data_IF_307946481061
#
_entry.id   IF_307946481061
#
_cell.length_a   1.000
_cell.length_b   1.000
_cell.length_c   1.000
_cell.angle_alpha   90.00
_cell.angle_beta   90.00
_cell.angle_gamma   90.00
#
_symmetry.space_group_name_H-M   'P 1'
#
loop_
_entity.id
_entity.type
_entity.pdbx_description
1 polymer ?
#
# COMPACT_ATOMS: atom_id res chain seq x y z
N UNK A 1 -7.93 5.41 -20.74
CA UNK A 1 -8.73 4.22 -20.92
C UNK A 1 -9.93 4.47 -19.88
N UNK A 2 -10.86 4.14 -20.32
CA UNK A 2 -12.02 4.34 -20.00
C UNK A 2 -12.93 3.07 -19.10
N UNK A 3 -13.45 2.47 -18.24
CA UNK A 3 -13.51 1.21 -17.55
C UNK A 3 -15.64 1.60 -18.73
N UNK A 4 -15.69 0.19 -18.92
CA UNK A 4 -17.04 -0.21 -19.26
C UNK A 4 -17.20 -1.51 -18.97
N UNK A 5 -18.77 -1.58 -18.82
CA UNK A 5 -19.41 -3.22 -18.64
C UNK A 5 -18.79 -4.27 -19.85
N UNK A 6 -18.31 -3.88 -21.29
CA UNK A 6 -18.17 -4.51 -22.12
C UNK A 6 -16.69 -5.07 -21.41
N UNK A 7 -15.91 -4.71 -20.77
CA UNK A 7 -14.55 -5.29 -20.25
C UNK A 7 -14.59 -6.14 -19.03
N UNK A 8 -15.93 -5.89 -18.41
CA UNK A 8 -16.26 -6.62 -16.99
C UNK A 8 -17.80 -6.94 -17.05
N UNK A 9 -18.56 -7.73 -17.50
CA UNK A 9 -19.74 -7.41 -18.01
C UNK A 9 -20.75 -7.20 -16.14
N UNK A 10 -21.59 -6.62 -15.63
CA UNK A 10 -22.26 -6.80 -14.64
C UNK A 10 -21.23 -6.64 -13.41
N UNK A 11 -19.91 -6.20 -13.35
CA UNK A 11 -19.51 -5.34 -12.01
C UNK A 11 -19.96 -4.13 -12.05
N UNK A 12 -20.27 -3.61 -13.25
CA UNK A 12 -20.56 -1.86 -13.10
C UNK A 12 -22.29 -2.36 -12.53
N UNK A 13 -22.40 -1.11 -11.49
CA UNK A 13 -24.17 -0.82 -11.88
C UNK A 13 -24.47 0.52 -12.79
N UNK A 14 -25.59 0.49 -13.70
CA UNK A 14 -26.16 1.43 -14.79
C UNK A 14 -25.86 2.84 -14.38
N UNK A 15 -26.65 3.11 -13.29
CA UNK A 15 -26.38 4.08 -12.32
C UNK A 15 -24.85 4.66 -12.05
N UNK A 16 -24.00 3.87 -11.90
CA UNK A 16 -22.30 4.50 -12.09
C UNK A 16 -21.28 4.60 -12.97
N UNK A 17 -21.95 4.64 -14.14
CA UNK A 17 -21.70 4.80 -15.45
C UNK A 17 -22.22 6.15 -16.48
N UNK A 18 -21.74 7.33 -15.71
CA UNK A 18 -21.86 8.42 -16.47
C UNK A 18 -21.61 8.47 -18.03
N UNK A 19 -22.12 9.24 -18.52
CA UNK A 19 -21.86 8.88 -20.33
C UNK A 19 -20.79 9.57 -20.60
N UNK A 20 -19.78 10.14 -19.45
CA UNK A 20 -18.48 10.41 -19.54
C UNK A 20 -17.16 10.09 -19.24
N UNK A 21 -16.19 10.15 -20.42
CA UNK A 21 -15.23 9.24 -20.11
C UNK A 21 -14.62 9.76 -19.17
N UNK A 22 -14.30 9.37 -18.31
CA UNK A 22 -13.45 9.03 -17.04
C UNK A 22 -12.31 8.67 -17.17
N UNK A 23 -11.12 9.65 -17.57
CA UNK A 23 -9.87 9.00 -17.58
C UNK A 23 -9.01 8.67 -16.69
N UNK A 24 -7.97 7.48 -16.01
CA UNK A 24 -7.68 7.02 -15.10
C UNK A 24 -6.24 6.27 -15.39
N UNK A 25 -5.47 6.31 -14.64
CA UNK A 25 -4.39 6.21 -14.43
C UNK A 25 -5.20 4.29 -14.32
N UNK A 26 -4.27 2.91 -15.04
CA UNK A 26 -4.91 1.69 -14.71
C UNK A 26 -3.47 0.98 -14.59
N UNK A 27 -4.13 0.57 -13.06
CA UNK A 27 -2.89 -0.07 -12.09
C UNK A 27 -3.24 -1.53 -11.99
N UNK A 28 -2.73 -2.61 -12.92
CA UNK A 28 -2.90 -4.16 -13.13
C UNK A 28 -2.33 -4.83 -11.64
N UNK A 29 -2.95 -5.99 -11.18
CA UNK A 29 -2.51 -6.60 -10.21
C UNK A 29 -2.56 -7.74 -10.76
N UNK A 30 -1.52 -8.45 -10.24
CA UNK A 30 -0.56 -9.93 -10.94
C UNK A 30 -0.70 -11.03 -9.65
N UNK A 31 -1.46 -12.49 -10.24
CA UNK A 31 -1.20 -13.33 -9.01
C UNK A 31 0.83 -13.51 -9.08
N UNK A 32 1.32 -14.32 -8.21
CA UNK A 32 2.62 -15.18 -7.79
C UNK A 32 3.33 -15.23 -9.31
N UNK A 33 2.09 -15.91 -10.14
CA UNK A 33 2.58 -16.40 -11.31
C UNK A 33 2.01 -15.13 -12.75
N UNK A 34 2.10 -14.19 -11.96
CA UNK A 34 2.04 -13.32 -13.66
C UNK A 34 0.74 -13.16 -14.22
N UNK A 35 -0.46 -14.11 -13.64
CA UNK A 35 -1.77 -13.83 -14.45
C UNK A 35 -2.39 -12.25 -14.08
N UNK A 36 -2.73 -11.62 -14.81
CA UNK A 36 -3.49 -10.53 -14.41
C UNK A 36 -4.99 -11.05 -13.79
N UNK A 37 -5.58 -10.48 -12.72
CA UNK A 37 -6.72 -10.87 -11.76
C UNK A 37 -7.46 -9.87 -11.48
N UNK A 38 -6.70 -8.64 -11.35
CA UNK A 38 -7.26 -7.32 -11.01
C UNK A 38 -6.77 -6.14 -11.82
N UNK A 39 -7.53 -5.08 -11.84
CA UNK A 39 -6.54 -3.85 -11.95
C UNK A 39 -7.68 -2.51 -11.32
N UNK A 40 -7.03 -1.38 -10.67
CA UNK A 40 -7.16 -0.04 -9.96
C UNK A 40 -7.34 0.86 -11.19
N UNK A 41 -8.16 1.73 -11.24
CA UNK A 41 -8.20 3.24 -12.14
C UNK A 41 -8.06 3.92 -10.99
N UNK A 42 -7.02 4.62 -11.11
CA UNK A 42 -6.81 6.06 -10.04
C UNK A 42 -7.00 7.54 -11.21
N UNK A 43 -8.05 8.18 -10.37
CA UNK A 43 -8.50 9.40 -10.93
C UNK A 43 -6.94 10.52 -11.13
N UNK A 44 -7.08 10.98 -12.52
CA UNK A 44 -6.51 12.29 -12.36
C UNK A 44 -7.08 13.30 -12.05
N UNK A 45 -6.86 14.13 -10.66
CA UNK A 45 -7.23 15.05 -10.10
C UNK A 45 -8.26 14.43 -9.47
N UNK A 46 -9.20 15.46 -9.03
CA UNK A 46 -10.61 15.49 -8.05
C UNK A 46 -11.78 14.59 -8.29
N UNK A 47 -11.60 13.32 -9.53
CA UNK A 47 -12.33 12.49 -9.50
C UNK A 47 -13.18 11.80 -8.26
N UNK A 48 -14.03 11.57 -7.80
CA UNK A 48 -14.23 10.63 -7.25
C UNK A 48 -15.47 9.28 -8.12
N UNK A 49 -15.04 7.92 -7.39
CA UNK A 49 -13.88 7.62 -6.23
C UNK A 49 -12.51 7.81 -6.75
N UNK A 50 -11.69 8.20 -5.81
CA UNK A 50 -10.10 8.72 -6.15
C UNK A 50 -10.06 7.13 -6.75
N UNK A 51 -10.11 6.10 -6.32
CA UNK A 51 -9.28 4.66 -6.46
C UNK A 51 -10.63 3.68 -6.69
N UNK A 52 -10.86 3.27 -8.01
CA UNK A 52 -11.92 2.08 -8.61
C UNK A 52 -11.23 0.74 -8.30
N UNK A 53 -11.77 0.02 -8.17
CA UNK A 53 -11.01 -1.41 -8.58
C UNK A 53 -11.78 -2.67 -8.85
N UNK A 54 -11.42 -3.25 -9.95
CA UNK A 54 -12.01 -4.32 -10.73
C UNK A 54 -11.30 -5.25 -10.28
N UNK A 55 -11.97 -6.44 -9.91
CA UNK A 55 -11.20 -7.61 -9.69
C UNK A 55 -12.12 -8.60 -11.22
N UNK A 56 -11.20 -9.20 -11.44
CA UNK A 56 -11.75 -10.23 -12.30
C UNK A 56 -12.05 -12.12 -11.92
N UNK A 57 -11.08 -11.90 -11.03
CA UNK A 57 -10.92 -13.23 -9.92
C UNK A 57 -10.97 -12.70 -8.22
N UNK A 58 -12.13 -13.46 -7.95
CA UNK A 58 -12.52 -12.94 -6.71
C UNK A 58 -12.12 -13.60 -5.70
N UNK A 59 -11.23 -15.06 -6.00
CA UNK A 59 -10.74 -15.91 -4.82
C UNK A 59 -9.25 -14.98 -4.49
N UNK A 60 -8.55 -14.42 -5.96
CA UNK A 60 -7.06 -14.15 -5.61
C UNK A 60 -7.12 -13.13 -4.33
N UNK A 61 -5.90 -12.52 -3.82
CA UNK A 61 -5.96 -11.79 -2.69
C UNK A 61 -5.20 -10.46 -3.39
N UNK A 62 -6.09 -9.21 -2.82
CA UNK A 62 -5.61 -8.15 -3.03
C UNK A 62 -4.31 -7.49 -2.91
N UNK A 63 -3.03 -8.02 -3.52
CA UNK A 63 -1.86 -7.50 -3.15
C UNK A 63 -1.13 -7.03 -4.39
N UNK A 64 -0.69 -5.90 -4.55
CA UNK A 64 -0.21 -5.62 -5.53
C UNK A 64 1.25 -6.20 -5.67
N UNK A 65 1.84 -6.62 -6.52
CA UNK A 65 3.46 -6.77 -6.86
C UNK A 65 3.91 -7.75 -6.45
N UNK A 66 2.66 -8.91 -6.06
CA UNK A 66 3.57 -10.29 -5.54
C UNK A 66 4.14 -11.14 -7.04
N UNK A 67 3.84 -10.76 -7.93
CA UNK A 67 4.76 -11.02 -9.20
C UNK A 67 6.08 -10.65 -9.62
N UNK A 68 6.50 -9.96 -8.61
CA UNK A 68 8.00 -9.17 -8.76
C UNK A 68 8.39 -9.30 -7.43
N UNK A 69 8.27 -9.53 -6.08
CA UNK A 69 8.72 -9.53 -5.24
C UNK A 69 9.76 -10.80 -4.92
N UNK A 70 11.05 -10.99 -4.76
CA UNK A 70 12.07 -12.17 -4.15
C UNK A 70 11.76 -12.14 -2.67
N UNK A 71 10.57 -14.37 -2.20
CA UNK A 71 10.59 -14.08 -0.86
C UNK A 71 11.89 -14.68 0.03
N UNK A 72 12.92 -14.80 -0.69
CA UNK A 72 14.00 -15.16 -0.22
C UNK A 72 14.78 -13.66 0.66
N UNK A 73 14.23 -12.34 0.06
CA UNK A 73 14.66 -11.62 0.82
C UNK A 73 13.99 -10.79 1.55
N UNK A 74 14.21 -9.25 2.74
CA UNK A 74 12.82 -8.38 3.22
C UNK A 74 11.96 -8.45 2.13
N UNK A 75 10.57 -8.21 2.52
CA UNK A 75 9.68 -7.57 1.83
C UNK A 75 9.10 -6.52 2.64
N UNK A 76 9.34 -5.42 1.73
CA UNK A 76 8.43 -3.64 2.22
C UNK A 76 6.98 -4.53 2.15
N UNK A 77 6.11 -3.76 2.60
CA UNK A 77 4.85 -3.55 2.58
C UNK A 77 4.46 -1.84 3.00
N UNK A 78 4.00 -0.98 1.83
CA UNK A 78 2.92 -0.18 2.01
C UNK A 78 1.52 -0.37 1.62
N UNK A 79 1.06 1.08 1.34
CA UNK A 79 -0.56 0.82 1.43
C UNK A 79 -0.76 1.23 0.21
N UNK A 80 -0.09 2.23 -0.65
CA UNK A 80 -0.17 2.22 -1.57
C UNK A 80 0.33 1.46 -3.07
N UNK A 81 -0.27 1.30 -4.21
CA UNK A 81 0.77 0.74 -5.44
C UNK A 81 2.00 1.73 -5.90
N UNK A 82 1.43 2.97 -5.61
CA UNK A 82 2.25 3.83 -6.33
C UNK A 82 3.73 3.90 -5.43
N UNK A 83 3.42 3.98 -4.45
CA UNK A 83 4.98 4.23 -3.47
C UNK A 83 5.57 2.68 -3.30
N UNK A 84 4.87 1.89 -3.60
CA UNK A 84 5.12 0.48 -4.02
C UNK A 84 6.43 0.54 -4.82
N UNK A 85 6.15 1.29 -5.64
CA UNK A 85 7.40 1.55 -7.45
C UNK A 85 8.51 1.90 -6.52
N UNK A 86 9.01 2.78 -6.02
CA UNK A 86 9.74 3.83 -4.93
C UNK A 86 10.95 2.79 -4.21
N UNK A 87 10.10 1.57 -3.70
CA UNK A 87 10.98 0.75 -2.99
C UNK A 87 11.02 -0.36 -3.22
N UNK A 88 12.50 -0.78 -3.38
CA UNK A 88 12.82 -2.29 -3.68
C UNK A 88 11.89 -3.38 -3.13
N UNK A 89 11.99 -4.35 -3.96
CA UNK A 89 11.22 -6.22 -3.32
C UNK A 89 10.12 -5.27 -2.25
N UNK A 90 8.56 -4.45 -3.31
CA UNK A 90 7.87 -4.06 -2.19
C UNK A 90 6.61 -4.58 -3.05
N UNK A 91 5.35 -4.39 -1.69
CA UNK A 91 4.17 -4.61 -2.22
C UNK A 91 3.52 -3.98 -1.78
N UNK A 92 1.92 -3.27 -1.94
CA UNK A 92 1.15 -2.94 -1.47
C UNK A 92 0.04 -3.50 -1.26
N UNK A 93 -0.50 -3.03 0.01
CA UNK A 93 -2.02 -3.85 0.54
C UNK A 93 -2.38 -2.70 1.31
N UNK A 94 -4.05 -2.83 0.79
CA UNK A 94 -5.13 -2.18 1.85
C UNK A 94 -5.86 -2.51 2.34
N UNK A 95 -6.17 -1.93 3.67
CA UNK A 95 -7.45 -2.46 3.83
C UNK A 95 -7.68 -3.79 4.36
N UNK A 96 -9.08 -4.51 3.84
CA UNK A 96 -8.79 -5.80 4.64
C UNK A 96 -7.95 -6.71 4.84
N UNK A 97 -7.10 -6.94 3.02
CA UNK A 97 -5.72 -7.43 2.48
C UNK A 97 -4.52 -7.64 3.44
N UNK A 98 -4.49 -6.49 4.30
CA UNK A 98 -3.70 -6.95 5.20
C UNK A 98 -3.46 -8.34 6.72
N UNK A 99 -4.54 -8.99 6.76
CA UNK A 99 -4.98 -10.01 7.20
C UNK A 99 -5.17 -11.58 6.71
N UNK A 100 -4.64 -11.05 5.43
CA UNK A 100 -4.74 -12.58 4.02
C UNK A 100 -3.25 -13.30 4.67
N UNK A 101 -3.45 -14.72 3.90
CA UNK A 101 -2.36 -15.84 4.33
C UNK A 101 -1.01 -15.37 4.18
N UNK A 102 -1.15 -14.40 2.50
CA UNK A 102 0.39 -14.32 2.53
C UNK A 102 1.00 -13.45 3.27
N UNK A 103 0.04 -12.36 4.15
CA UNK A 103 0.68 -11.67 4.83
C UNK A 103 0.92 -11.85 5.47
N UNK A 104 0.31 -12.91 6.61
CA UNK A 104 0.74 -13.35 7.63
C UNK A 104 1.76 -14.05 7.55
N UNK A 105 2.48 -14.93 6.69
CA UNK A 105 3.35 -15.75 6.37
C UNK A 105 4.53 -14.84 5.74
N UNK A 106 4.11 -13.72 5.31
CA UNK A 106 5.77 -12.85 5.32
C UNK A 106 5.84 -12.16 6.90
N UNK A 107 5.33 -12.44 7.95
CA UNK A 107 5.44 -11.48 9.10
C UNK A 107 7.28 -11.42 9.74
N UNK A 108 7.54 -12.55 9.40
CA UNK A 108 9.06 -12.86 10.40
C UNK A 108 9.95 -12.10 9.01
N UNK A 109 9.69 -11.85 7.74
CA UNK A 109 10.55 -11.08 6.98
C UNK A 109 10.12 -10.00 6.15
N UNK A 110 9.06 -9.28 6.85
CA UNK A 110 8.71 -7.80 6.12
C UNK A 110 8.88 -6.93 7.13
N UNK A 111 8.86 -5.50 6.82
CA UNK A 111 8.64 -3.93 7.06
C UNK A 111 7.10 -3.37 6.85
N UNK A 112 6.76 -3.74 7.40
CA UNK A 112 5.70 -2.86 7.06
C UNK A 112 5.50 -0.98 7.53
N UNK A 113 5.16 0.00 6.32
CA UNK A 113 5.72 1.11 5.82
C UNK A 113 4.13 1.87 5.83
N UNK A 114 3.62 2.76 7.43
CA UNK A 114 2.64 3.38 6.55
C UNK A 114 3.00 5.08 6.25
N UNK A 115 2.06 5.46 6.29
CA UNK A 115 1.82 6.62 5.99
C UNK A 115 2.34 7.62 7.15
N UNK A 116 2.93 8.81 7.10
CA UNK A 116 3.44 9.61 8.47
C UNK A 116 2.41 10.83 8.75
N UNK A 117 1.45 10.02 9.37
CA UNK A 117 0.43 10.53 9.93
C UNK A 117 0.20 10.68 11.17
N UNK A 118 0.79 10.63 12.28
CA UNK A 118 1.52 10.38 13.79
C UNK A 118 -0.03 10.83 14.28
N UNK A 119 -0.93 12.18 13.73
CA UNK A 119 -1.99 12.66 14.23
C UNK A 119 -3.69 11.77 14.22
N UNK A 120 -3.33 11.17 12.85
CA UNK A 120 -4.81 9.95 12.32
C UNK A 120 -5.06 9.02 13.57
N UNK A 121 -6.15 9.22 14.51
CA UNK A 121 -6.66 8.38 14.97
C UNK A 121 -6.67 6.95 14.81
N UNK A 122 -6.82 7.32 13.17
CA UNK A 122 -6.94 5.21 12.58
C UNK A 122 -6.03 4.92 12.07
N UNK A 123 -4.96 5.88 12.12
CA UNK A 123 -4.00 5.08 11.01
C UNK A 123 -3.09 4.52 12.35
N UNK A 124 -2.65 5.46 13.47
CA UNK A 124 -2.23 5.03 14.78
C UNK A 124 -2.82 3.42 15.48
N UNK A 125 -4.39 3.45 15.18
CA UNK A 125 -5.03 2.14 15.85
C UNK A 125 -4.27 1.16 14.81
N UNK A 126 -4.40 1.08 13.64
CA UNK A 126 -3.64 0.32 12.64
C UNK A 126 -2.44 0.01 13.18
N UNK A 127 -1.28 0.73 12.91
CA UNK A 127 -0.15 0.61 14.02
C UNK A 127 0.17 -0.41 14.34
N UNK A 128 -0.40 0.38 15.78
CA UNK A 128 -0.72 -0.34 16.72
C UNK A 128 -1.14 -2.19 17.12
N UNK A 129 -2.22 -1.98 16.65
CA UNK A 129 -2.48 -2.94 15.88
C UNK A 129 -1.12 -3.86 15.05
N UNK A 130 -0.58 -3.41 14.27
CA UNK A 130 0.55 -4.13 13.94
C UNK A 130 1.50 -5.01 14.05
N UNK A 131 2.12 -3.96 14.99
CA UNK A 131 3.11 -3.78 16.19
C UNK A 131 2.78 -5.15 17.64
N UNK A 132 1.54 -4.84 18.10
CA UNK A 132 1.16 -5.95 18.72
C UNK A 132 0.83 -7.11 17.84
N UNK A 133 0.55 -7.53 16.78
CA UNK A 133 0.46 -8.78 15.81
C UNK A 133 2.04 -9.27 15.63
N UNK A 134 2.99 -8.45 15.84
CA UNK A 134 4.30 -8.99 15.83
C UNK A 134 4.88 -8.96 14.85
N UNK A 135 4.73 -7.81 13.53
CA UNK A 135 5.19 -7.19 12.88
C UNK A 135 6.44 -5.83 13.03
N UNK A 136 7.06 -6.22 11.69
CA UNK A 136 8.05 -5.21 12.18
C UNK A 136 7.76 -3.79 11.33
N UNK A 137 8.06 -2.09 11.87
CA UNK A 137 7.53 -1.48 10.94
C UNK A 137 7.95 -0.27 11.33
N UNK A 138 8.07 0.59 10.42
CA UNK A 138 9.22 1.85 10.18
C UNK A 138 8.06 3.06 10.73
N UNK A 139 8.38 4.01 11.68
CA UNK A 139 8.13 5.17 12.29
C UNK A 139 9.15 6.28 11.59
N UNK A 140 8.47 7.01 11.04
CA UNK A 140 9.56 8.04 10.05
C UNK A 140 9.82 9.06 11.57
N UNK A 141 11.15 9.34 11.35
CA UNK A 141 11.82 10.37 12.25
C UNK A 141 10.76 11.70 12.09
N UNK A 142 10.81 12.78 12.93
CA UNK A 142 10.31 14.03 13.30
C UNK A 142 11.57 14.75 12.15
N UNK A 143 11.96 14.40 11.17
CA UNK A 143 12.47 15.12 10.53
C UNK A 143 12.19 14.79 9.22
N UNK A 144 11.34 14.14 8.97
CA UNK A 144 10.48 13.54 7.55
C UNK A 144 9.07 14.47 7.63
N UNK A 145 8.67 15.33 6.89
CA UNK A 145 7.62 16.16 6.83
C UNK A 145 6.62 15.49 5.99
N UNK A 146 7.25 14.68 4.55
CA UNK A 146 5.84 14.39 3.64
C UNK A 146 5.49 13.45 4.65
N UNK A 147 4.56 13.73 3.77
CA UNK A 147 3.46 12.34 4.37
C UNK A 147 2.97 11.28 3.64
N UNK A 148 3.63 10.82 2.55
CA UNK A 148 4.30 9.52 1.83
C UNK A 148 5.57 9.52 1.03
N UNK A 149 5.74 8.05 0.91
CA UNK A 149 6.77 8.12 -0.15
C UNK A 149 6.58 8.51 -1.48
N UNK A 150 5.65 8.86 -1.88
CA UNK A 150 5.43 9.67 -3.15
C UNK A 150 5.49 10.98 -3.07
N UNK A 151 5.10 11.84 -1.97
CA UNK A 151 5.57 13.26 -1.88
C UNK A 151 7.26 13.19 -1.46
N UNK A 152 7.67 12.25 -0.39
CA UNK A 152 9.34 12.14 -0.86
C UNK A 152 9.85 12.58 -1.87
N UNK A 153 9.41 11.83 -3.22
CA UNK A 153 10.29 11.44 -4.45
C UNK A 153 9.83 12.75 -5.17
N UNK A 154 8.25 13.80 -4.60
CA UNK A 154 8.22 14.41 -5.22
C UNK A 154 9.25 15.75 -4.62
N UNK A 155 9.57 15.58 -3.65
CA UNK A 155 10.29 16.56 -2.90
C UNK A 155 11.53 16.59 -3.03
N UNK A 156 12.30 15.33 -3.46
CA UNK A 156 13.46 15.41 -4.52
C UNK A 156 14.23 14.27 -3.62
N UNK A 157 13.81 13.33 -2.46
CA UNK A 157 15.05 12.42 -2.06
C UNK A 157 14.99 11.32 -3.21
N UNK A 158 15.91 10.90 -3.67
CA UNK A 158 16.39 9.59 -3.96
C UNK A 158 16.01 8.47 -3.56
N UNK A 159 15.85 7.05 -3.80
CA UNK A 159 15.42 6.09 -3.27
C UNK A 159 16.36 5.45 -2.70
N UNK A 160 17.55 5.79 -2.51
CA UNK A 160 18.55 5.60 -1.47
C UNK A 160 18.53 5.74 -0.18
N UNK A 161 18.71 7.22 -0.10
CA UNK A 161 17.41 8.14 1.02
C UNK A 161 16.33 8.20 1.85
N UNK A 162 15.70 7.13 0.75
CA UNK A 162 14.45 6.75 1.53
C UNK A 162 14.64 5.91 2.22
N UNK A 163 15.22 4.97 1.55
CA UNK A 163 15.81 3.41 2.22
C UNK A 163 16.61 3.17 3.25
N UNK A 164 17.54 4.44 3.03
CA UNK A 164 18.63 4.61 4.37
C UNK A 164 17.21 5.07 5.90
N UNK A 165 16.39 5.83 5.44
CA UNK A 165 15.38 6.42 6.63
C UNK A 165 14.35 5.10 7.31
N UNK A 166 14.31 4.41 6.17
CA UNK A 166 13.08 3.58 6.37
C UNK A 166 13.99 2.61 7.07
N UNK A 167 15.43 2.01 6.90
CA UNK A 167 16.44 0.84 7.10
C UNK A 167 16.65 1.53 8.85
N UNK A 168 16.47 2.69 8.94
CA UNK A 168 17.18 3.28 10.11
C UNK A 168 15.91 3.23 11.49
N UNK A 169 14.85 3.48 11.41
CA UNK A 169 13.49 3.68 11.60
C UNK A 169 12.63 2.36 11.89
N UNK A 170 13.39 1.76 10.99
CA UNK A 170 12.00 -0.06 11.45
C UNK A 170 12.45 -0.47 12.75
N UNK A 171 11.25 -0.91 13.63
CA UNK A 171 11.38 -1.41 14.82
C UNK A 171 10.63 -2.96 15.14
N UNK A 172 10.74 -3.90 15.70
CA UNK A 172 9.55 -4.75 16.02
C UNK A 172 9.49 -4.73 17.55
N UNK A 173 9.16 -5.55 18.30
CA UNK A 173 8.80 -5.98 19.19
C UNK A 173 8.48 -4.73 20.28
N UNK A 174 9.05 -5.19 21.87
CA UNK A 174 8.89 -4.33 22.77
C UNK A 174 9.48 -2.71 21.96
N UNK A 175 10.68 -2.59 21.18
CA UNK A 175 11.23 -1.37 20.56
C UNK A 175 10.54 -0.40 20.58
N UNK A 176 9.35 -1.21 19.45
CA UNK A 176 8.71 -0.84 18.13
C UNK A 176 7.28 -0.45 19.21
N UNK A 177 6.68 -0.47 20.23
CA UNK A 177 6.07 -0.24 21.31
C UNK A 177 6.42 1.31 22.29
N UNK A 178 7.36 1.17 22.13
CA UNK A 178 8.40 2.33 23.24
C UNK A 178 8.70 3.42 22.04
N UNK A 179 8.86 3.22 20.52
CA UNK A 179 9.07 4.30 19.76
C UNK A 179 7.65 4.93 19.19
N UNK A 180 6.89 3.73 19.01
CA UNK A 180 5.35 4.55 18.66
C UNK A 180 4.61 5.00 19.87
N UNK A 181 5.12 5.17 21.13
CA UNK A 181 4.12 5.79 21.84
C UNK A 181 4.77 7.29 22.36
N UNK A 182 6.05 7.74 21.66
CA UNK A 182 6.40 8.84 21.33
C UNK A 182 6.33 9.29 19.73
N UNK A 183 6.07 8.63 18.86
CA UNK A 183 5.59 8.90 17.42
C UNK A 183 4.17 9.24 17.10
N UNK A 184 3.22 8.68 18.16
CA UNK A 184 1.81 9.26 18.11
C UNK A 184 1.64 10.74 18.58
N UNK A 185 0.72 11.25 18.00
CA UNK A 185 0.63 12.84 18.38
C UNK A 185 -1.13 12.99 18.51
N UNK A 186 -1.62 11.77 18.77
CA UNK A 186 -3.50 11.66 19.18
C UNK A 186 -3.62 10.83 20.19
#
# INVERSE_FOLDING_TARGET
MTYTNKVVPGKFKQETIKEHEHPRLIIPYFTKHGKCFAFQGRAFGKEEPKYFTIKVDDTEEKIYGLDRINFGKRVYIVEGPIDSLFIPNCIAVSGSSFNSPTIKALQAHCTVIYDNEPRSKELTKLIKKTIDQGFSVCLWPESVEEKDINEMILAGKTQEEIMDIITENTYSGAKAQLRFATWRKC
#
